data_IF_265982196495
#
_entry.id   IF_265982196495
#
_cell.length_a   1.000
_cell.length_b   1.000
_cell.length_c   1.000
_cell.angle_alpha   90.00
_cell.angle_beta   90.00
_cell.angle_gamma   90.00
#
_symmetry.space_group_name_H-M   'P 1'
#
loop_
_entity.id
_entity.type
_entity.pdbx_description
1 polymer ?
#
# COMPACT_ATOMS: atom_id res chain seq x y z
N UNK A 1 -5.11 2.75 -6.75
CA UNK A 1 -4.35 3.09 -4.98
C UNK A 1 -4.54 2.23 -4.69
N UNK A 2 -3.21 1.86 -3.41
CA UNK A 2 -3.08 0.90 -2.41
C UNK A 2 -2.68 1.67 -1.52
N UNK A 3 -3.01 0.89 -0.11
CA UNK A 3 -2.31 0.70 1.06
C UNK A 3 -1.16 0.80 1.42
N UNK A 4 0.07 1.41 2.02
CA UNK A 4 1.24 1.09 2.25
C UNK A 4 1.28 -0.35 3.67
N UNK A 5 1.96 -0.78 3.20
CA UNK A 5 1.98 -2.22 4.45
C UNK A 5 2.99 -1.28 5.61
N UNK A 6 3.12 -2.17 6.95
CA UNK A 6 3.25 -1.91 8.19
C UNK A 6 2.81 -0.55 8.65
N UNK A 7 1.77 0.45 8.32
CA UNK A 7 0.99 1.14 8.95
C UNK A 7 0.02 0.72 10.27
N UNK A 8 -0.12 -0.52 10.51
CA UNK A 8 -0.98 -0.97 11.38
C UNK A 8 -0.54 -1.47 12.84
N UNK A 9 0.93 -1.78 13.22
CA UNK A 9 1.38 -2.51 14.23
C UNK A 9 2.65 -2.12 14.23
N UNK A 10 3.49 -1.87 15.50
CA UNK A 10 4.50 -1.05 16.12
C UNK A 10 4.53 0.13 15.90
N UNK A 11 3.90 0.91 15.22
CA UNK A 11 4.14 2.55 15.42
C UNK A 11 4.95 3.47 16.50
N UNK A 12 4.80 3.13 17.66
CA UNK A 12 5.65 3.77 18.90
C UNK A 12 7.40 3.55 18.31
N UNK A 13 7.86 2.67 17.97
CA UNK A 13 9.59 1.90 17.34
C UNK A 13 9.70 2.40 16.28
N UNK A 14 8.62 3.65 15.06
CA UNK A 14 8.58 4.23 13.64
C UNK A 14 9.06 5.29 14.00
N UNK A 15 10.08 5.91 13.34
CA UNK A 15 10.60 6.98 13.43
C UNK A 15 9.26 8.11 12.89
N UNK A 16 8.91 9.54 13.25
CA UNK A 16 8.10 10.55 12.64
C UNK A 16 8.29 10.11 10.83
N UNK A 17 9.21 10.15 9.87
CA UNK A 17 9.47 10.24 8.74
C UNK A 17 8.65 9.24 8.00
N UNK A 18 9.29 8.23 8.41
CA UNK A 18 8.28 6.83 7.86
C UNK A 18 7.21 6.31 8.43
N UNK A 19 6.60 7.03 9.79
CA UNK A 19 5.29 7.17 9.70
C UNK A 19 4.29 7.84 8.85
N UNK A 20 4.81 9.37 8.11
CA UNK A 20 4.83 10.11 7.24
C UNK A 20 4.66 9.53 6.38
N UNK A 21 5.48 8.75 5.21
CA UNK A 21 5.96 8.17 4.04
C UNK A 21 4.49 6.88 4.09
N UNK A 22 4.16 6.16 5.70
CA UNK A 22 3.29 5.17 5.24
C UNK A 22 1.76 5.57 5.13
N UNK A 23 1.80 6.70 5.25
CA UNK A 23 0.33 7.49 5.47
C UNK A 23 -0.08 7.93 4.04
N UNK A 24 0.58 7.61 3.25
CA UNK A 24 0.57 8.20 1.51
C UNK A 24 -0.09 7.21 0.57
N UNK A 25 -0.85 6.89 -0.07
CA UNK A 25 -1.19 5.91 -0.97
C UNK A 25 -0.30 5.84 -2.28
N UNK A 26 0.10 4.47 -2.17
CA UNK A 26 0.83 4.30 -3.46
C UNK A 26 -0.31 3.57 -5.35
N UNK A 27 0.80 3.40 -6.01
CA UNK A 27 -0.18 2.69 -7.41
C UNK A 27 0.69 1.41 -6.99
N UNK A 28 -0.22 0.38 -7.56
CA UNK A 28 0.07 -0.94 -8.29
C UNK A 28 0.66 -0.93 -8.63
N UNK A 29 1.72 -2.09 -8.23
CA UNK A 29 2.99 -2.36 -10.06
C UNK A 29 2.43 -2.71 -11.00
N UNK A 30 2.89 -2.46 -11.71
CA UNK A 30 2.46 -3.27 -13.36
C UNK A 30 2.77 -4.98 -13.64
N UNK A 31 3.45 -5.46 -12.50
CA UNK A 31 3.58 -6.85 -12.67
C UNK A 31 1.83 -7.35 -12.17
N UNK A 32 1.90 -6.49 -11.50
CA UNK A 32 0.47 -7.42 -10.56
C UNK A 32 -0.78 -6.58 -11.21
N UNK A 33 -1.03 -5.86 -11.60
CA UNK A 33 -1.95 -5.23 -12.73
C UNK A 33 -2.60 -6.37 -13.53
N UNK A 34 -2.47 -7.13 -13.87
CA UNK A 34 -2.87 -7.89 -15.11
C UNK A 34 -3.27 -9.41 -13.98
N UNK A 35 -3.06 -9.78 -12.68
CA UNK A 35 -3.11 -10.72 -12.29
C UNK A 35 -5.04 -9.65 -11.43
N UNK A 36 -5.03 -8.47 -10.95
CA UNK A 36 -5.91 -7.93 -10.35
C UNK A 36 -7.29 -7.78 -11.31
N UNK A 37 -7.04 -7.27 -12.46
CA UNK A 37 -7.73 -7.65 -13.48
C UNK A 37 -8.46 -8.40 -13.78
N UNK A 38 -7.88 -9.55 -13.60
CA UNK A 38 -8.85 -10.89 -13.68
C UNK A 38 -9.44 -11.65 -12.74
N UNK A 39 -8.99 -10.85 -10.90
CA UNK A 39 -9.72 -11.28 -10.06
C UNK A 39 -10.91 -10.20 -9.62
N UNK A 40 -10.84 -8.83 -9.96
CA UNK A 40 -11.43 -7.88 -10.05
C UNK A 40 -12.24 -6.90 -11.32
N UNK A 41 -13.04 -8.26 -12.26
CA UNK A 41 -13.22 -8.19 -13.49
C UNK A 41 -14.51 -7.03 -13.49
N UNK A 42 -15.35 -6.07 -12.90
CA UNK A 42 -16.19 -4.91 -12.90
C UNK A 42 -15.90 -4.01 -11.72
N UNK A 43 -14.41 -3.82 -11.77
CA UNK A 43 -13.74 -2.65 -10.76
C UNK A 43 -12.68 -1.58 -11.87
#
# INVERSE_FOLDING_TARGET
VRARAYKSHILTKKGPKRKRRLRQGTDVDSANVKLLKRMLPYL
#
